data_IF_440617857157
#
_entry.id   IF_440617857157
#
_cell.length_a   1.000
_cell.length_b   1.000
_cell.length_c   1.000
_cell.angle_alpha   90.00
_cell.angle_beta   90.00
_cell.angle_gamma   90.00
#
_symmetry.space_group_name_H-M   'P 1'
#
loop_
_entity.id
_entity.type
_entity.pdbx_description
1 polymer ?
#
# COMPACT_ATOMS: atom_id res chain seq x y z
N UNK A 1 41.55 13.51 -3.77
CA UNK A 1 42.36 14.15 -3.89
C UNK A 1 41.26 15.50 -3.34
N UNK A 2 42.28 16.22 -1.96
CA UNK A 2 41.25 16.94 -1.55
C UNK A 2 41.88 18.97 -2.31
N UNK A 3 41.10 20.03 -2.66
CA UNK A 3 41.67 20.90 -2.72
C UNK A 3 40.76 22.18 -2.23
N UNK A 4 40.53 22.15 -0.92
CA UNK A 4 41.00 23.72 0.16
C UNK A 4 40.46 24.64 -0.72
N UNK A 5 39.62 25.88 -0.19
CA UNK A 5 39.34 27.03 -0.23
C UNK A 5 39.66 27.69 0.99
N UNK A 6 40.13 28.79 1.24
CA UNK A 6 40.57 29.00 2.58
C UNK A 6 39.27 30.17 3.26
N UNK A 7 38.77 29.86 4.62
CA UNK A 7 38.48 30.70 5.24
C UNK A 7 39.59 32.11 5.77
N UNK A 8 39.42 33.20 5.38
CA UNK A 8 39.98 34.22 5.57
C UNK A 8 39.33 35.66 7.00
N UNK A 9 39.38 35.47 7.78
CA UNK A 9 39.11 36.46 9.24
C UNK A 9 38.70 37.74 8.60
N UNK A 10 37.79 37.92 9.62
CA UNK A 10 37.87 39.98 9.51
C UNK A 10 36.65 39.94 10.50
N UNK A 11 36.94 41.21 11.23
CA UNK A 11 37.15 41.16 12.96
C UNK A 11 36.04 41.34 13.91
N UNK A 12 36.29 40.90 15.02
CA UNK A 12 35.24 40.98 16.25
C UNK A 12 34.96 42.25 16.21
N UNK A 13 32.91 42.53 16.05
CA UNK A 13 32.59 43.89 16.93
C UNK A 13 31.98 42.86 18.19
N UNK A 14 32.66 43.46 18.99
CA UNK A 14 31.74 43.21 20.63
C UNK A 14 30.69 44.49 20.27
N UNK A 15 29.30 43.89 21.28
CA UNK A 15 28.38 44.79 21.09
C UNK A 15 28.12 44.56 22.56
N UNK A 16 27.99 45.13 23.45
CA UNK A 16 27.82 45.23 24.86
C UNK A 16 26.60 44.88 24.86
N UNK A 17 26.06 43.97 25.88
CA UNK A 17 25.07 43.63 26.48
C UNK A 17 25.01 44.19 27.79
N UNK A 18 24.05 45.16 27.57
CA UNK A 18 23.50 46.17 28.84
C UNK A 18 22.45 45.12 29.46
N UNK A 19 22.68 45.04 30.84
CA UNK A 19 21.80 44.00 31.84
C UNK A 19 20.65 45.00 32.07
N UNK A 20 19.31 44.63 31.68
CA UNK A 20 18.03 44.90 31.79
C UNK A 20 17.37 44.17 32.83
N UNK A 21 17.89 44.42 33.75
CA UNK A 21 16.79 44.04 35.33
C UNK A 21 15.64 43.77 35.16
N UNK A 22 15.67 42.31 35.54
CA UNK A 22 13.87 41.49 34.87
C UNK A 22 13.51 41.53 36.49
N UNK A 23 12.49 42.56 36.27
CA UNK A 23 11.50 42.75 37.17
C UNK A 23 10.41 42.10 37.29
N UNK A 24 10.29 40.96 37.88
CA UNK A 24 9.20 39.57 38.30
C UNK A 24 8.41 40.47 39.07
N UNK A 25 7.01 41.14 38.40
CA UNK A 25 5.72 41.04 38.88
C UNK A 25 4.80 39.74 39.15
N UNK A 26 4.76 39.53 40.26
CA UNK A 26 3.62 38.04 40.25
C UNK A 26 2.28 38.43 40.33
N UNK A 27 1.84 38.59 39.42
CA UNK A 27 0.12 39.14 39.28
C UNK A 27 -1.10 38.32 39.60
N UNK A 28 -0.39 36.97 40.01
CA UNK A 28 -1.83 36.24 40.55
C UNK A 28 -1.38 34.75 41.35
N UNK A 29 -2.00 34.56 42.85
CA UNK A 29 -1.29 33.81 43.86
C UNK A 29 -2.32 32.25 43.37
N UNK A 30 -3.03 31.86 42.09
CA UNK A 30 -3.54 30.52 41.81
C UNK A 30 -3.48 30.23 41.24
N UNK A 31 -1.98 29.73 40.63
CA UNK A 31 -1.14 29.02 39.57
C UNK A 31 -0.99 27.52 40.57
N UNK A 32 -2.02 26.50 40.16
CA UNK A 32 -2.00 25.33 41.00
C UNK A 32 -0.63 24.31 40.43
N UNK A 33 -0.14 24.47 41.59
CA UNK A 33 1.11 23.75 40.87
C UNK A 33 1.10 22.29 41.08
N UNK A 34 0.80 21.72 40.30
CA UNK A 34 0.78 19.61 40.19
C UNK A 34 2.00 18.95 40.37
N UNK A 35 3.00 19.32 41.81
CA UNK A 35 4.12 18.31 41.99
C UNK A 35 3.60 16.78 41.48
N UNK A 36 4.61 16.83 40.31
CA UNK A 36 4.74 15.08 40.05
C UNK A 36 6.16 14.64 41.02
N UNK A 37 5.70 12.82 41.55
CA UNK A 37 7.07 12.59 41.91
C UNK A 37 8.18 12.93 41.92
N UNK A 38 8.62 13.27 40.97
CA UNK A 38 10.36 13.39 40.10
C UNK A 38 10.68 14.82 40.40
N UNK A 39 10.01 15.44 41.34
CA UNK A 39 10.98 17.03 41.27
C UNK A 39 10.42 17.98 40.16
N UNK A 40 9.81 17.57 38.92
CA UNK A 40 9.59 18.74 37.91
C UNK A 40 8.24 19.48 38.12
N UNK A 41 8.42 20.87 37.66
CA UNK A 41 7.41 21.39 38.10
C UNK A 41 7.17 21.95 36.15
N UNK A 42 5.77 21.40 36.25
CA UNK A 42 4.90 21.80 35.05
C UNK A 42 4.09 23.11 35.29
N UNK A 43 4.78 23.95 34.53
CA UNK A 43 3.73 25.30 34.80
C UNK A 43 3.06 25.26 33.52
N UNK A 44 1.56 24.90 33.94
CA UNK A 44 0.23 25.32 32.88
C UNK A 44 -0.35 26.86 32.92
N UNK A 45 -0.02 26.92 32.00
CA UNK A 45 -0.14 28.24 31.35
C UNK A 45 -1.77 28.67 30.92
N UNK A 46 -2.80 27.93 30.69
CA UNK A 46 -3.69 28.07 30.23
C UNK A 46 -4.98 26.16 30.68
N UNK A 47 -5.13 26.45 31.68
CA UNK A 47 -6.08 25.52 32.55
C UNK A 47 -7.39 25.49 31.49
N UNK A 48 -7.91 26.23 31.01
CA UNK A 48 -9.27 26.85 29.86
C UNK A 48 -9.37 26.53 28.43
N UNK A 49 -7.67 26.54 27.69
CA UNK A 49 -7.44 25.85 26.76
C UNK A 49 -8.28 24.48 26.48
N UNK A 50 -9.57 24.93 25.57
CA UNK A 50 -10.46 24.15 24.89
C UNK A 50 -9.62 23.75 23.96
N UNK A 51 -9.02 22.34 23.86
CA UNK A 51 -8.02 21.71 22.64
C UNK A 51 -8.21 22.56 21.58
N UNK A 52 -7.53 23.51 20.59
CA UNK A 52 -7.40 23.96 19.71
C UNK A 52 -8.38 23.26 18.37
N UNK A 53 -9.13 23.32 18.14
CA UNK A 53 -9.84 22.83 17.12
C UNK A 53 -9.26 21.54 16.35
N UNK A 54 -9.28 20.30 17.72
CA UNK A 54 -8.86 19.23 17.23
C UNK A 54 -9.46 18.48 17.01
N UNK A 55 -9.19 18.32 15.48
CA UNK A 55 -10.00 17.33 14.43
C UNK A 55 -9.99 15.64 15.39
N UNK A 56 -10.95 14.81 15.62
CA UNK A 56 -10.95 13.72 16.04
C UNK A 56 -9.91 12.66 15.14
N UNK A 57 -8.86 11.86 15.48
CA UNK A 57 -8.18 11.62 14.66
C UNK A 57 -8.81 10.14 13.77
N UNK A 58 -10.00 10.18 13.96
CA UNK A 58 -10.97 8.82 13.38
C UNK A 58 -12.06 9.64 12.29
N UNK A 59 -11.79 10.93 12.40
CA UNK A 59 -12.92 11.70 11.91
C UNK A 59 -12.39 12.19 9.87
N UNK A 60 -13.64 12.55 9.59
CA UNK A 60 -13.17 12.36 8.20
C UNK A 60 -12.88 13.94 7.47
N UNK A 61 -11.49 13.74 7.20
CA UNK A 61 -10.97 15.14 6.71
C UNK A 61 -11.60 15.67 5.71
N UNK A 62 -12.47 15.20 4.99
CA UNK A 62 -13.15 15.58 3.68
C UNK A 62 -14.09 16.78 4.72
N UNK A 63 -15.15 16.16 5.70
CA UNK A 63 -15.94 17.53 6.14
C UNK A 63 -14.70 18.81 6.86
N UNK A 64 -13.57 18.83 6.96
CA UNK A 64 -13.28 19.77 7.50
C UNK A 64 -12.26 20.73 6.32
N UNK A 65 -11.76 20.14 5.26
CA UNK A 65 -11.48 20.64 4.09
C UNK A 65 -12.31 21.54 3.69
N UNK A 66 -11.04 23.13 2.91
CA UNK A 66 -12.03 24.03 2.07
C UNK A 66 -12.83 23.25 0.59
N UNK A 67 -14.20 23.61 0.23
CA UNK A 67 -14.72 23.33 -1.13
C UNK A 67 -14.12 23.48 -1.89
N UNK A 68 -12.92 24.50 -2.07
CA UNK A 68 -12.00 24.62 -2.89
C UNK A 68 -10.76 23.58 -3.16
N UNK A 69 -10.07 23.43 -2.25
CA UNK A 69 -9.12 22.24 -1.88
C UNK A 69 -10.09 20.78 -2.30
N UNK A 70 -11.15 20.72 -1.61
CA UNK A 70 -11.55 19.52 -2.25
C UNK A 70 -11.95 19.21 -2.88
N UNK A 71 -12.44 20.14 -4.08
CA UNK A 71 -12.39 20.16 -5.81
C UNK A 71 -11.06 19.81 -6.77
N UNK A 72 -9.93 20.38 -6.05
CA UNK A 72 -8.54 20.74 -6.78
C UNK A 72 -8.38 18.92 -7.04
N UNK A 73 -8.19 18.41 -5.48
CA UNK A 73 -8.09 17.09 -5.10
C UNK A 73 -9.02 15.85 -5.75
N UNK A 74 -10.19 16.48 -5.74
CA UNK A 74 -10.86 15.56 -6.44
C UNK A 74 -10.71 15.53 -8.40
N UNK A 75 -10.28 16.59 -8.71
CA UNK A 75 -10.11 17.06 -10.25
C UNK A 75 -9.04 16.36 -10.25
N UNK A 76 -7.81 16.24 -9.78
CA UNK A 76 -6.65 15.07 -9.46
C UNK A 76 -7.25 13.97 -9.77
N UNK A 77 -7.63 13.71 -8.73
CA UNK A 77 -8.13 12.19 -8.62
C UNK A 77 -8.52 11.48 -9.67
N UNK A 78 -9.43 12.11 -9.99
CA UNK A 78 -10.65 11.82 -11.15
C UNK A 78 -9.72 11.88 -12.53
N UNK A 79 -9.03 12.78 -12.55
CA UNK A 79 -7.42 12.34 -13.60
C UNK A 79 -6.79 11.83 -13.67
N UNK A 80 -5.99 11.75 -12.51
CA UNK A 80 -5.36 10.36 -12.43
C UNK A 80 -5.99 8.59 -12.86
N UNK A 81 -7.31 9.25 -12.60
CA UNK A 81 -7.77 7.60 -12.58
C UNK A 81 -8.64 7.56 -14.18
N UNK A 82 -8.28 8.56 -14.99
CA UNK A 82 -8.97 8.80 -16.45
C UNK A 82 -7.72 8.23 -17.45
N UNK A 83 -6.69 8.90 -16.37
CA UNK A 83 -5.47 8.74 -17.03
C UNK A 83 -5.07 6.91 -17.05
N UNK A 84 -4.84 6.56 -15.67
CA UNK A 84 -4.53 5.25 -15.37
C UNK A 84 -5.38 4.42 -17.02
N UNK A 85 -7.03 4.52 -16.96
CA UNK A 85 -7.87 3.54 -17.37
C UNK A 85 -7.62 4.41 -19.06
N UNK A 86 -7.04 5.03 -19.19
CA UNK A 86 -7.05 5.43 -20.91
C UNK A 86 -5.28 4.46 -20.38
N UNK A 87 -4.69 4.29 -20.02
CA UNK A 87 -3.35 3.53 -20.48
C UNK A 87 -3.29 2.07 -20.76
N UNK A 88 -4.17 1.76 -20.01
CA UNK A 88 -4.79 0.29 -20.16
C UNK A 88 -5.73 -0.21 -20.55
N UNK A 89 -6.25 0.99 -21.74
CA UNK A 89 -7.11 0.59 -23.12
C UNK A 89 -7.09 -0.68 -23.91
N UNK A 90 -5.54 -0.65 -24.38
CA UNK A 90 -5.14 -1.62 -24.89
C UNK A 90 -5.23 -3.02 -24.89
N UNK A 91 -4.53 -3.46 -23.61
CA UNK A 91 -4.84 -4.49 -22.42
C UNK A 91 -6.05 -5.12 -22.34
N UNK A 92 -7.11 -3.86 -22.20
CA UNK A 92 -8.37 -4.31 -21.72
C UNK A 92 -9.09 -4.79 -23.20
N UNK A 93 -8.70 -4.22 -24.02
CA UNK A 93 -9.36 -4.74 -25.99
C UNK A 93 -8.72 -5.88 -26.02
N UNK A 94 -7.05 -5.95 -25.45
CA UNK A 94 -6.36 -7.34 -26.52
C UNK A 94 -7.51 -8.64 -25.25
N UNK A 95 -7.21 -8.70 -24.15
CA UNK A 95 -8.22 -9.33 -23.36
C UNK A 95 -9.44 -9.62 -23.91
N UNK A 96 -10.45 -8.68 -24.21
CA UNK A 96 -11.50 -9.35 -24.39
C UNK A 96 -11.61 -9.91 -25.59
N UNK A 97 -10.84 -9.49 -26.51
CA UNK A 97 -10.39 -10.18 -27.49
C UNK A 97 -10.10 -11.59 -27.42
N UNK A 98 -8.94 -11.88 -26.85
CA UNK A 98 -8.39 -13.46 -26.10
C UNK A 98 -9.90 -13.97 -25.77
N UNK A 99 -10.58 -13.62 -24.81
CA UNK A 99 -11.71 -14.22 -24.53
C UNK A 99 -12.63 -14.54 -25.25
N UNK A 100 -12.94 -13.87 -27.03
CA UNK A 100 -13.55 -13.88 -28.12
C UNK A 100 -12.92 -15.13 -28.45
N UNK A 101 -11.82 -15.21 -28.53
CA UNK A 101 -11.52 -16.37 -29.30
C UNK A 101 -11.24 -17.51 -28.53
N UNK A 102 -11.59 -17.32 -27.33
CA UNK A 102 -11.61 -18.89 -27.00
C UNK A 102 -12.98 -20.06 -27.08
N UNK A 103 -14.05 -18.93 -28.07
CA UNK A 103 -14.64 -19.77 -28.38
C UNK A 103 -15.83 -20.20 -26.88
N UNK A 104 -16.17 -19.74 -25.56
CA UNK A 104 -16.65 -20.12 -24.72
C UNK A 104 -17.78 -19.60 -24.58
N UNK A 105 -17.93 -18.59 -25.22
CA UNK A 105 -19.45 -17.61 -25.56
C UNK A 105 -20.26 -18.46 -26.71
N UNK A 106 -21.73 -18.63 -26.50
CA UNK A 106 -22.70 -19.27 -27.80
C UNK A 106 -23.18 -18.11 -28.11
N UNK A 107 -22.52 -17.94 -29.31
CA UNK A 107 -22.92 -16.94 -30.12
C UNK A 107 -23.90 -17.04 -31.02
N UNK A 108 -25.47 -16.64 -31.09
CA UNK A 108 -26.52 -16.43 -31.75
C UNK A 108 -26.04 -15.80 -33.53
N UNK A 109 -25.52 -16.36 -34.40
CA UNK A 109 -25.32 -16.03 -35.84
C UNK A 109 -25.92 -15.72 -36.51
N UNK A 110 -26.57 -14.91 -37.21
CA UNK A 110 -27.23 -14.62 -38.19
C UNK A 110 -26.91 -15.09 -39.61
N UNK A 111 -25.62 -14.57 -39.73
CA UNK A 111 -24.74 -14.82 -41.10
C UNK A 111 -24.32 -16.04 -40.99
N UNK A 112 -24.37 -17.11 -42.24
CA UNK A 112 -24.85 -16.73 -43.11
C UNK A 112 -26.28 -16.77 -42.90
N UNK A 113 -26.94 -17.94 -42.41
CA UNK A 113 -28.40 -18.17 -41.78
C UNK A 113 -28.76 -18.12 -40.46
N UNK A 114 -29.74 -18.02 -40.13
CA UNK A 114 -30.28 -17.87 -38.23
C UNK A 114 -29.71 -19.16 -37.95
N UNK A 115 -28.49 -19.11 -36.70
CA UNK A 115 -28.52 -19.99 -36.40
C UNK A 115 -27.32 -20.96 -36.62
N UNK A 116 -27.11 -20.11 -38.14
CA UNK A 116 -25.34 -20.29 -38.49
C UNK A 116 -24.22 -20.53 -37.16
N UNK A 117 -23.54 -22.13 -37.15
CA UNK A 117 -22.48 -22.15 -36.34
C UNK A 117 -20.98 -21.81 -36.66
N UNK A 118 -20.43 -21.48 -35.40
CA UNK A 118 -19.32 -20.84 -35.47
C UNK A 118 -18.43 -21.68 -35.11
N UNK A 119 -16.98 -21.62 -36.08
CA UNK A 119 -16.20 -22.99 -35.38
C UNK A 119 -14.96 -22.22 -34.76
N UNK A 120 -14.63 -22.10 -33.96
CA UNK A 120 -13.21 -21.41 -33.31
C UNK A 120 -12.57 -22.95 -33.18
N UNK A 121 -10.80 -22.59 -33.57
CA UNK A 121 -9.84 -23.16 -33.21
C UNK A 121 -9.59 -23.52 -32.02
N UNK A 122 -9.46 -24.94 -31.25
CA UNK A 122 -9.27 -24.93 -29.98
C UNK A 122 -7.76 -25.26 -29.63
N UNK A 123 -7.18 -24.93 -30.59
CA UNK A 123 -5.56 -24.53 -30.04
C UNK A 123 -5.24 -23.55 -28.52
N UNK A 124 -5.96 -22.58 -29.17
CA UNK A 124 -5.77 -21.44 -27.99
C UNK A 124 -6.54 -22.08 -26.73
N UNK A 125 -7.26 -22.38 -26.50
CA UNK A 125 -8.31 -22.89 -25.20
C UNK A 125 -7.51 -23.94 -24.61
N UNK A 126 -6.83 -24.81 -25.11
CA UNK A 126 -6.27 -25.91 -25.03
C UNK A 126 -4.52 -25.49 -24.79
N UNK A 127 -4.39 -24.88 -25.24
CA UNK A 127 -2.84 -23.66 -24.79
C UNK A 127 -2.95 -23.35 -23.26
N UNK A 128 -4.41 -22.84 -23.14
CA UNK A 128 -4.22 -21.81 -21.57
C UNK A 128 -4.87 -22.96 -20.47
N UNK A 129 -5.66 -24.03 -21.15
CA UNK A 129 -5.67 -25.09 -20.17
C UNK A 129 -4.53 -25.61 -19.80
N UNK A 130 -3.64 -25.99 -20.76
CA UNK A 130 -2.15 -26.49 -20.24
C UNK A 130 -2.14 -25.83 -20.10
N UNK A 131 -1.45 -24.57 -19.92
CA UNK A 131 -0.50 -23.49 -19.26
C UNK A 131 -1.01 -23.59 -17.70
N UNK A 132 -2.36 -23.01 -17.54
CA UNK A 132 -3.03 -23.18 -16.20
C UNK A 132 -2.93 -24.63 -14.88
N UNK A 133 -2.99 -25.47 -15.60
CA UNK A 133 -2.67 -26.84 -15.26
C UNK A 133 -1.07 -27.24 -14.56
N UNK A 134 -0.38 -26.85 -15.79
CA UNK A 134 1.23 -26.43 -15.44
C UNK A 134 1.89 -25.49 -14.37
N UNK A 135 1.40 -24.53 -14.20
CA UNK A 135 1.62 -23.27 -13.64
C UNK A 135 0.77 -23.76 -11.95
N UNK A 136 -0.11 -23.89 -12.33
CA UNK A 136 -0.91 -24.61 -10.74
C UNK A 136 -0.12 -26.05 -10.24
N UNK A 137 0.36 -26.50 -10.60
CA UNK A 137 1.37 -27.38 -10.01
C UNK A 137 2.68 -27.17 -9.68
N UNK A 138 3.29 -26.01 -10.12
CA UNK A 138 4.22 -25.46 -9.94
C UNK A 138 4.14 -24.64 -8.75
N UNK A 139 3.03 -23.45 -8.36
CA UNK A 139 3.16 -22.64 -7.48
C UNK A 139 2.60 -23.63 -6.26
N UNK A 140 1.91 -24.81 -6.77
CA UNK A 140 1.04 -25.53 -5.50
C UNK A 140 1.85 -27.03 -5.58
N UNK A 141 2.79 -26.79 -5.17
CA UNK A 141 3.66 -28.67 -5.18
C UNK A 141 3.10 -29.49 -4.17
N UNK A 142 3.01 -30.69 -4.19
CA UNK A 142 2.41 -31.45 -3.05
C UNK A 142 3.39 -31.09 -1.13
N UNK A 143 4.35 -30.62 -1.92
CA UNK A 143 5.27 -30.06 -0.46
C UNK A 143 4.55 -28.53 0.58
N UNK A 144 3.68 -28.21 -0.50
CA UNK A 144 3.19 -27.14 -0.06
C UNK A 144 3.82 -25.27 -0.83
N UNK A 145 2.86 -24.31 -1.00
CA UNK A 145 3.36 -23.52 -1.90
C UNK A 145 4.39 -22.64 -1.17
N UNK A 146 4.89 -22.50 0.17
CA UNK A 146 5.87 -22.05 0.46
C UNK A 146 7.10 -22.56 1.24
N UNK A 147 8.04 -22.36 0.58
CA UNK A 147 9.31 -22.89 1.22
C UNK A 147 10.16 -22.11 1.82
N UNK A 148 10.77 -22.46 3.22
CA UNK A 148 11.80 -21.64 3.53
C UNK A 148 13.43 -21.91 3.44
N UNK A 149 13.98 -20.83 3.56
CA UNK A 149 15.18 -20.68 3.56
C UNK A 149 15.89 -20.25 4.25
N UNK A 150 17.07 -20.60 5.21
CA UNK A 150 17.85 -20.06 5.68
C UNK A 150 19.04 -19.33 5.50
N UNK A 151 18.89 -18.26 5.92
CA UNK A 151 20.27 -17.62 5.41
C UNK A 151 21.38 -17.20 6.49
N UNK A 152 22.51 -17.61 6.63
CA UNK A 152 24.00 -17.94 6.90
C UNK A 152 23.94 -18.46 8.20
N UNK A 153 24.24 -18.60 9.37
CA UNK A 153 24.70 -19.75 10.05
C UNK A 153 23.83 -20.34 10.19
N UNK A 154 23.62 -22.00 9.79
CA UNK A 154 22.35 -22.87 10.91
C UNK A 154 22.71 -23.02 11.93
N UNK A 155 21.61 -23.06 12.63
CA UNK A 155 21.60 -23.26 14.13
C UNK A 155 19.87 -24.11 14.23
N UNK A 156 20.33 -25.12 15.21
CA UNK A 156 19.23 -25.99 15.41
C UNK A 156 17.86 -24.78 15.97
N UNK A 157 17.76 -24.04 16.26
CA UNK A 157 16.77 -22.85 16.67
C UNK A 157 16.33 -21.87 15.66
N UNK A 158 17.33 -22.01 14.59
CA UNK A 158 16.99 -21.09 12.90
C UNK A 158 16.25 -22.63 12.24
N UNK A 159 16.33 -23.52 12.28
CA UNK A 159 15.97 -24.75 11.56
C UNK A 159 14.76 -25.36 12.42
N UNK A 160 14.80 -25.19 13.49
CA UNK A 160 13.49 -25.08 14.01
C UNK A 160 12.16 -23.80 14.06
N UNK A 161 12.34 -22.59 13.68
CA UNK A 161 11.83 -21.54 13.64
C UNK A 161 11.32 -21.57 11.81
N UNK A 162 12.18 -22.20 11.10
CA UNK A 162 12.35 -22.48 9.36
C UNK A 162 10.92 -22.96 9.61
N UNK A 163 11.11 -24.13 9.54
CA UNK A 163 9.90 -25.53 9.65
C UNK A 163 8.37 -24.92 10.54
N UNK A 164 8.41 -24.40 11.06
CA UNK A 164 7.63 -23.84 12.03
C UNK A 164 6.92 -22.57 11.38
N UNK A 165 6.95 -21.69 10.54
CA UNK A 165 7.01 -20.70 9.59
C UNK A 165 6.55 -21.51 8.64
N UNK A 166 7.24 -22.14 7.35
CA UNK A 166 6.80 -22.94 6.42
C UNK A 166 5.61 -24.04 6.92
N UNK A 167 5.36 -24.94 7.90
CA UNK A 167 4.33 -25.29 8.18
C UNK A 167 2.80 -24.25 8.22
N UNK A 168 3.43 -23.07 9.14
CA UNK A 168 2.17 -22.43 9.65
C UNK A 168 1.47 -21.46 7.95
N UNK A 169 2.63 -21.47 7.67
CA UNK A 169 2.21 -20.76 6.20
C UNK A 169 1.36 -21.30 5.02
N UNK A 170 1.95 -22.86 4.77
CA UNK A 170 1.17 -23.86 4.28
C UNK A 170 -0.12 -23.85 4.99
N UNK A 171 -0.18 -24.32 5.80
CA UNK A 171 -1.51 -24.32 6.24
C UNK A 171 -2.72 -22.99 6.49
N UNK A 172 -1.91 -21.79 6.27
CA UNK A 172 -2.81 -20.74 6.34
C UNK A 172 -3.48 -20.71 5.12
N UNK A 173 -2.34 -20.67 3.83
CA UNK A 173 -2.59 -20.49 2.49
C UNK A 173 -3.57 -22.14 2.04
N UNK A 174 -3.72 -22.94 2.24
CA UNK A 174 -4.31 -24.45 2.18
C UNK A 174 -5.02 -24.29 2.64
N UNK A 175 -5.60 -24.19 3.71
CA UNK A 175 -6.36 -24.78 4.71
C UNK A 175 -7.76 -23.42 5.40
N UNK A 176 -7.16 -22.61 5.70
CA UNK A 176 -7.33 -21.47 6.39
C UNK A 176 -8.47 -20.16 5.00
N UNK A 177 -7.50 -20.41 3.90
CA UNK A 177 -7.93 -19.37 2.70
C UNK A 177 -8.77 -20.09 2.07
N UNK A 178 -9.90 -21.13 2.05
CA UNK A 178 -10.74 -22.05 1.24
C UNK A 178 -10.76 -20.98 -0.48
N UNK A 179 -10.92 -19.80 -0.60
CA UNK A 179 -10.84 -19.39 -2.02
C UNK A 179 -9.41 -18.76 -2.41
N UNK A 180 -7.93 -18.97 -2.07
CA UNK A 180 -7.20 -18.62 -2.75
C UNK A 180 -6.68 -19.44 -3.73
N UNK A 181 -6.61 -20.74 -3.89
CA UNK A 181 -6.46 -21.87 -4.95
C UNK A 181 -7.69 -21.17 -6.16
N UNK A 182 -8.87 -21.08 -5.96
CA UNK A 182 -9.65 -21.11 -6.67
C UNK A 182 -9.63 -19.45 -7.45
N UNK A 183 -9.08 -18.61 -6.79
CA UNK A 183 -8.91 -17.01 -7.16
C UNK A 183 -7.82 -17.31 -8.22
N UNK A 184 -6.77 -18.33 -7.44
CA UNK A 184 -5.16 -18.62 -8.53
C UNK A 184 -5.60 -19.28 -9.46
N UNK A 185 -6.43 -19.90 -9.76
CA UNK A 185 -6.75 -20.73 -10.81
C UNK A 185 -7.60 -19.99 -11.92
N UNK A 186 -8.45 -19.20 -11.65
CA UNK A 186 -9.04 -18.14 -12.90
C UNK A 186 -8.21 -17.07 -13.24
N UNK A 187 -7.01 -16.74 -12.07
CA UNK A 187 -6.24 -15.59 -12.27
C UNK A 187 -5.04 -16.14 -13.54
N UNK A 188 -4.74 -17.54 -13.35
CA UNK A 188 -3.91 -18.43 -14.16
C UNK A 188 -4.21 -18.55 -15.81
N UNK A 189 -5.88 -19.16 -15.79
CA UNK A 189 -6.42 -18.78 -16.71
C UNK A 189 -6.47 -16.92 -17.72
N UNK A 190 -6.57 -16.34 -16.95
CA UNK A 190 -6.36 -14.48 -17.81
C UNK A 190 -5.25 -14.63 -18.25
N UNK A 191 -4.16 -14.69 -17.53
CA UNK A 191 -2.79 -14.16 -17.77
C UNK A 191 -2.30 -14.48 -19.43
N UNK A 192 -2.82 -15.93 -20.16
CA UNK A 192 -2.12 -15.80 -21.60
C UNK A 192 -3.12 -15.43 -22.24
N UNK A 193 -3.94 -14.83 -22.03
CA UNK A 193 -4.80 -14.07 -22.97
C UNK A 193 -4.86 -12.82 -23.05
N UNK A 194 -3.71 -12.13 -22.41
CA UNK A 194 -3.44 -10.46 -22.39
C UNK A 194 -2.18 -10.62 -23.04
#
# INVERSE_FOLDING_TARGET
MAIERSLTEGPLHMMDVAEDEIEIEILNPESVSVGTEDGGMLIDFDPDALPEGGIEFSANLAEYMEETELLRVSSDLVGAYKSDRASRKDWEDTYTKGLDQLGLKIEDRTQPWDGACGVTHPILSESVIRFQSQAMGEIFPASGPVATKIVGKLTTKKTAQSHRVENYMNYLVTEVMEEYRSETEKLLFSLPLA
#
